data_IF_495063614510
#
_entry.id   IF_495063614510
#
_cell.length_a   1.000
_cell.length_b   1.000
_cell.length_c   1.000
_cell.angle_alpha   90.00
_cell.angle_beta   90.00
_cell.angle_gamma   90.00
#
_symmetry.space_group_name_H-M   'P 1'
#
loop_
_entity.id
_entity.type
_entity.pdbx_description
1 polymer ?
#
# COMPACT_ATOMS: atom_id res chain seq x y z
N UNK A 1 8.44 -10.46 -6.54
CA UNK A 1 8.44 -11.54 -4.93
C UNK A 1 6.92 -11.14 -4.74
N UNK A 2 5.45 -11.76 -5.25
CA UNK A 2 4.47 -11.44 -5.15
C UNK A 2 4.25 -11.17 -3.04
N UNK A 3 4.64 -11.74 -2.61
CA UNK A 3 4.88 -11.81 -1.12
C UNK A 3 4.47 -10.69 -0.91
N UNK A 4 5.52 -9.74 -0.75
CA UNK A 4 5.90 -8.46 -0.43
C UNK A 4 5.38 -7.06 -0.81
N UNK A 5 4.64 -7.42 -2.15
CA UNK A 5 3.87 -6.25 -3.13
C UNK A 5 3.04 -5.53 -1.99
N UNK A 6 2.58 -6.27 -1.17
CA UNK A 6 0.92 -5.47 -0.13
C UNK A 6 1.91 -5.31 0.95
N UNK A 7 3.68 -4.80 1.11
CA UNK A 7 3.81 -4.12 2.75
C UNK A 7 4.10 -2.62 1.80
N UNK A 8 3.65 -1.96 2.83
CA UNK A 8 4.12 -0.29 2.64
C UNK A 8 5.27 -0.32 2.94
N UNK A 9 5.74 0.34 2.09
CA UNK A 9 7.23 1.08 1.91
C UNK A 9 7.40 2.58 2.01
N UNK A 10 7.64 2.74 3.09
CA UNK A 10 8.26 4.88 3.49
C UNK A 10 9.57 4.58 3.71
N UNK A 11 10.40 5.27 2.52
CA UNK A 11 11.63 5.82 2.79
C UNK A 11 11.79 6.58 3.37
N UNK A 12 13.11 6.42 3.92
CA UNK A 12 13.81 7.75 4.96
C UNK A 12 14.99 8.40 4.34
N UNK A 13 15.21 9.21 3.65
CA UNK A 13 16.20 9.94 3.18
C UNK A 13 16.97 11.36 3.30
N UNK A 14 18.35 11.22 3.25
CA UNK A 14 18.75 12.53 3.27
C UNK A 14 19.12 13.32 2.18
N UNK A 15 18.79 12.26 1.02
CA UNK A 15 18.51 13.37 -0.66
C UNK A 15 17.37 13.98 -0.53
N UNK A 16 17.96 15.21 -0.66
CA UNK A 16 16.89 16.41 -0.68
C UNK A 16 16.58 17.45 -2.30
N UNK A 17 17.56 16.35 -3.19
CA UNK A 17 17.44 16.86 -4.58
C UNK A 17 16.11 15.91 -5.27
N UNK A 18 15.22 17.09 -6.17
CA UNK A 18 14.49 16.42 -6.72
C UNK A 18 14.43 15.26 -7.61
N UNK A 19 15.28 14.80 -8.23
CA UNK A 19 15.97 13.61 -8.90
C UNK A 19 15.66 12.45 -8.03
N UNK A 20 16.20 12.57 -6.95
CA UNK A 20 16.11 11.38 -5.76
C UNK A 20 14.60 11.14 -5.13
N UNK A 21 14.12 11.90 -5.46
CA UNK A 21 12.34 11.55 -4.85
C UNK A 21 11.43 10.76 -5.97
N UNK A 22 12.20 10.95 -7.11
CA UNK A 22 11.39 10.70 -8.03
C UNK A 22 11.93 9.03 -8.63
N UNK A 23 13.70 8.83 -7.94
CA UNK A 23 13.73 7.79 -8.40
C UNK A 23 13.20 7.01 -6.96
N UNK A 24 12.90 7.50 -5.98
CA UNK A 24 12.18 6.44 -4.87
C UNK A 24 10.98 6.22 -5.26
N UNK A 25 10.11 7.26 -5.94
CA UNK A 25 8.95 6.82 -6.44
C UNK A 25 9.05 5.78 -7.54
N UNK A 26 9.60 6.00 -8.79
CA UNK A 26 9.92 4.92 -9.41
C UNK A 26 10.12 3.27 -9.12
N UNK A 27 11.17 3.57 -7.81
CA UNK A 27 11.60 2.30 -7.15
C UNK A 27 10.22 1.65 -6.29
N UNK A 28 9.47 1.94 -6.31
CA UNK A 28 7.83 1.40 -5.50
C UNK A 28 7.90 2.09 -4.43
N UNK A 29 8.18 3.22 -3.71
CA UNK A 29 8.07 3.66 -2.50
C UNK A 29 6.49 3.79 -2.39
N UNK A 30 5.41 3.31 -1.16
CA UNK A 30 4.68 4.70 -1.12
C UNK A 30 4.94 5.83 -0.73
N UNK A 31 5.50 6.12 -0.29
CA UNK A 31 5.69 7.32 0.83
C UNK A 31 7.60 7.39 0.75
N UNK A 32 8.32 8.92 1.11
CA UNK A 32 8.96 9.12 1.73
C UNK A 32 9.41 10.41 2.41
N UNK A 33 10.41 10.46 3.78
CA UNK A 33 10.48 11.49 4.31
C UNK A 33 11.98 11.81 4.35
N UNK A 34 12.10 12.89 4.66
CA UNK A 34 13.32 14.10 4.69
C UNK A 34 14.21 13.63 5.97
N UNK A 35 15.28 13.43 5.96
CA UNK A 35 16.20 13.41 7.82
C UNK A 35 16.45 15.14 7.69
N UNK A 36 16.72 15.52 9.08
CA UNK A 36 16.02 15.23 10.13
C UNK A 36 14.80 14.60 10.07
N UNK A 37 14.38 13.10 10.93
CA UNK A 37 13.09 12.70 10.66
C UNK A 37 11.87 13.59 11.89
N UNK A 38 11.03 14.52 11.50
CA UNK A 38 9.77 14.70 12.30
C UNK A 38 9.30 13.73 13.22
N UNK A 39 9.14 13.30 14.30
CA UNK A 39 8.34 12.04 14.96
C UNK A 39 6.69 12.27 15.00
N UNK A 40 6.19 13.67 15.01
CA UNK A 40 5.02 14.29 14.35
C UNK A 40 4.61 13.41 12.96
N UNK A 41 5.46 13.79 12.01
CA UNK A 41 5.29 13.60 10.72
C UNK A 41 5.09 12.13 10.46
N UNK A 42 6.29 11.20 10.88
CA UNK A 42 6.59 10.21 10.76
C UNK A 42 5.39 9.11 11.12
N UNK A 43 5.20 9.40 12.55
CA UNK A 43 3.83 8.65 12.94
C UNK A 43 2.85 8.86 12.08
N UNK A 44 1.94 10.00 11.24
CA UNK A 44 1.07 10.28 10.55
C UNK A 44 1.15 10.12 9.25
N UNK A 45 1.99 9.94 8.64
CA UNK A 45 2.47 8.87 7.59
C UNK A 45 2.22 7.34 7.81
N UNK A 46 3.19 6.81 8.89
CA UNK A 46 2.83 5.23 8.79
C UNK A 46 1.29 5.08 9.34
N UNK A 47 0.54 6.09 10.13
CA UNK A 47 -0.51 5.48 10.36
C UNK A 47 -1.69 5.67 8.99
N UNK A 48 -0.86 6.62 7.79
CA UNK A 48 -1.98 6.31 6.67
C UNK A 48 -1.89 5.59 5.81
N UNK A 49 -0.37 5.04 5.64
CA UNK A 49 -0.34 4.05 5.21
C UNK A 49 -0.58 2.80 5.46
N UNK A 50 -0.75 2.24 7.20
CA UNK A 50 -1.69 1.43 7.41
C UNK A 50 -3.03 1.30 7.58
N UNK A 51 -4.06 2.60 7.47
CA UNK A 51 -5.14 2.82 6.67
C UNK A 51 -5.56 2.40 5.43
N UNK A 52 -4.45 2.82 4.73
CA UNK A 52 -4.82 2.45 3.10
C UNK A 52 -4.53 0.90 3.11
N UNK A 53 -3.57 0.09 3.33
CA UNK A 53 -3.06 -1.01 3.30
C UNK A 53 -4.66 -1.96 3.82
N UNK A 54 -4.93 -1.17 5.05
CA UNK A 54 -6.06 -2.21 5.63
C UNK A 54 -7.49 -2.16 4.88
N UNK A 55 -7.58 -0.80 4.21
CA UNK A 55 -8.50 -0.54 3.34
C UNK A 55 -8.79 -1.57 2.19
N UNK A 56 -7.43 -1.79 1.40
CA UNK A 56 -6.95 -2.39 0.26
C UNK A 56 -7.75 -4.11 0.40
N UNK A 57 -6.92 -4.21 2.05
CA UNK A 57 -6.99 -5.88 1.83
C UNK A 57 -8.73 -5.78 2.70
N UNK A 58 -9.37 -5.20 3.57
CA UNK A 58 -10.65 -5.20 3.02
C UNK A 58 -11.37 -5.90 2.04
N UNK A 59 -11.15 -4.45 0.93
CA UNK A 59 -11.57 -4.78 -0.06
C UNK A 59 -11.43 -6.04 -1.18
N UNK A 60 -10.06 -6.15 -1.54
CA UNK A 60 -9.92 -7.33 -1.73
C UNK A 60 -10.35 -8.73 -1.46
N UNK A 61 -10.19 -8.62 -0.03
CA UNK A 61 -10.77 -9.43 0.72
C UNK A 61 -12.63 -9.56 0.10
N UNK A 62 -13.64 -8.87 0.04
CA UNK A 62 -15.05 -8.50 -0.64
C UNK A 62 -15.32 -8.85 -1.83
N UNK A 63 -14.24 -8.11 -2.21
CA UNK A 63 -14.26 -8.68 -3.65
C UNK A 63 -14.07 -10.02 -4.14
N UNK A 64 -13.23 -11.35 -3.73
CA UNK A 64 -12.82 -12.22 -4.09
C UNK A 64 -14.46 -12.96 -3.47
N UNK A 65 -14.65 -12.40 -2.17
CA UNK A 65 -16.27 -13.43 -1.26
C UNK A 65 -16.98 -12.98 -2.81
N UNK A 66 -17.16 -11.86 -3.09
CA UNK A 66 -18.81 -11.49 -4.46
C UNK A 66 -18.36 -12.32 -5.30
N UNK A 67 -16.84 -12.39 -5.81
CA UNK A 67 -16.60 -13.36 -7.19
C UNK A 67 -16.94 -14.80 -6.93
N UNK A 68 -16.48 -15.71 -5.57
CA UNK A 68 -17.16 -16.73 -5.37
C UNK A 68 -18.76 -16.90 -5.07
N UNK A 69 -19.24 -15.94 -4.63
CA UNK A 69 -20.60 -16.19 -4.48
C UNK A 69 -21.21 -16.09 -6.40
N UNK A 70 -20.68 -15.75 -7.01
CA UNK A 70 -21.43 -15.52 -8.38
C UNK A 70 -20.92 -16.64 -9.12
N UNK A 71 -20.07 -17.52 -8.93
CA UNK A 71 -19.54 -19.05 -9.32
C UNK A 71 -20.34 -19.85 -8.60
N UNK A 72 -20.78 -19.96 -7.08
CA UNK A 72 -22.02 -20.74 -6.73
C UNK A 72 -23.28 -20.61 -7.23
N UNK A 73 -23.65 -19.48 -7.60
CA UNK A 73 -25.19 -19.30 -8.17
C UNK A 73 -25.25 -19.89 -9.51
N UNK A 74 -24.29 -19.60 -10.81
CA UNK A 74 -23.82 -20.14 -12.16
C UNK A 74 -24.10 -21.53 -11.82
N UNK A 75 -23.45 -22.16 -11.14
CA UNK A 75 -23.49 -23.81 -10.68
C UNK A 75 -24.74 -24.32 -10.40
N UNK A 76 -25.40 -23.84 -9.83
CA UNK A 76 -26.72 -23.75 -8.86
C UNK A 76 -28.15 -24.28 -10.01
N UNK A 77 -27.88 -23.41 -11.07
CA UNK A 77 -29.13 -23.59 -11.78
C UNK A 77 -28.62 -24.27 -13.23
N UNK A 78 -27.41 -25.15 -13.05
CA UNK A 78 -27.68 -26.37 -13.85
C UNK A 78 -27.41 -27.86 -13.40
#
# INVERSE_FOLDING_TARGET
NAEFAQIPVLMVTALNEQGDIEKAVEAGCDDFLSKPVNRLELQTRVRSLLRVRHLTSERDRLLAYLEEMEHRILRTDS
#
